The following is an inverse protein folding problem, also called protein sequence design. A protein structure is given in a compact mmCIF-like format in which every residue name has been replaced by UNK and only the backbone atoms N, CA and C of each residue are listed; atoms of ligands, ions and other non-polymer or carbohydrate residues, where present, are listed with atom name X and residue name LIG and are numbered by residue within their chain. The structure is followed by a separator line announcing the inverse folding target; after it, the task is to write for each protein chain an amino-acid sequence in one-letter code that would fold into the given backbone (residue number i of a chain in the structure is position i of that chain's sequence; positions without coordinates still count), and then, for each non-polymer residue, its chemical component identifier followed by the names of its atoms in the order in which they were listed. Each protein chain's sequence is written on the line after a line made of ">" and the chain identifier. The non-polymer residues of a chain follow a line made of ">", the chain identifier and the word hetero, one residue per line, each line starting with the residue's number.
data_IF_301974930675
#
_entry.id   IF_301974930675
#
_cell.length_a   1.000
_cell.length_b   1.000
_cell.length_c   1.000
_cell.angle_alpha   90.00
_cell.angle_beta   90.00
_cell.angle_gamma   90.00
#
_symmetry.space_group_name_H-M   'P 1'
#
loop_
_entity.id
_entity.type
_entity.pdbx_description
1 polymer ?
#
# COMPACT_ATOMS: atom_id res chain seq x y z
N UNK A 1 -10.34 -7.49 -2.75
CA UNK A 1 -9.13 -7.25 -2.36
C UNK A 1 -7.88 -6.48 -2.41
N UNK A 2 -7.56 -5.73 -2.44
CA UNK A 2 -6.47 -4.82 -2.64
C UNK A 2 -5.26 -5.61 -2.42
N UNK A 3 -4.62 -5.57 -1.23
CA UNK A 3 -3.58 -5.86 -0.68
C UNK A 3 -2.96 -7.15 -0.95
N UNK A 4 -3.71 -8.30 -1.25
CA UNK A 4 -3.13 -9.34 -1.64
C UNK A 4 -2.46 -9.73 -3.10
N UNK A 5 -3.22 -8.74 -3.52
CA UNK A 5 -3.18 -8.64 -5.49
C UNK A 5 -1.72 -7.81 -5.81
N UNK A 6 -1.84 -7.09 -4.65
CA UNK A 6 -0.24 -6.36 -4.58
C UNK A 6 0.94 -6.94 -4.36
N UNK A 7 0.54 -8.17 -4.02
CA UNK A 7 2.14 -9.19 -2.97
C UNK A 7 2.62 -9.44 -4.78
N UNK A 8 2.19 -10.31 -5.73
CA UNK A 8 3.03 -10.95 -6.40
C UNK A 8 3.49 -9.48 -7.73
N UNK A 9 3.31 -8.03 -7.13
CA UNK A 9 3.64 -6.71 -7.88
C UNK A 9 4.87 -6.25 -7.03
N UNK A 10 4.71 -6.61 -5.78
CA UNK A 10 5.60 -6.58 -4.97
C UNK A 10 6.97 -6.96 -4.99
N UNK A 11 6.55 -8.67 -5.23
CA UNK A 11 7.46 -9.62 -5.54
C UNK A 11 8.10 -9.32 -6.57
N UNK A 12 7.69 -9.47 -7.72
CA UNK A 12 8.21 -8.52 -9.04
C UNK A 12 8.93 -7.51 -9.21
N UNK A 13 8.97 -6.71 -8.25
CA UNK A 13 9.96 -5.35 -8.41
C UNK A 13 9.97 -4.81 -7.34
N UNK A 14 10.15 -5.48 -6.31
CA UNK A 14 11.06 -5.28 -5.20
C UNK A 14 12.66 -5.03 -5.13
N UNK A 15 12.98 -6.07 -5.91
CA UNK A 15 14.72 -5.86 -5.86
C UNK A 15 15.21 -5.05 -6.99
N UNK A 16 13.98 -4.31 -7.51
CA UNK A 16 14.53 -3.25 -8.59
C UNK A 16 14.28 -1.54 -8.01
N UNK A 17 13.95 -1.69 -6.52
CA UNK A 17 13.81 -0.44 -5.72
C UNK A 17 12.11 -0.20 -5.55
N UNK A 18 10.96 -0.93 -6.16
CA UNK A 18 9.89 -1.09 -5.59
C UNK A 18 9.60 -1.28 -4.25
N UNK A 19 8.25 -0.51 -3.72
CA UNK A 19 7.87 -1.17 -2.15
C UNK A 19 6.86 -0.83 -1.92
N UNK A 20 5.97 -2.00 -1.42
CA UNK A 20 5.08 -1.56 -1.12
C UNK A 20 4.90 -1.87 0.32
N UNK A 21 4.27 -0.51 1.27
CA UNK A 21 4.15 -0.38 2.61
C UNK A 21 2.21 -0.32 3.03
N UNK A 22 2.20 -1.45 3.82
CA UNK A 22 0.28 -1.06 4.17
C UNK A 22 0.47 -0.36 5.16
N UNK A 23 -0.34 0.38 5.64
CA UNK A 23 -1.01 0.94 6.73
C UNK A 23 -2.03 0.44 7.32
N UNK A 24 -2.70 0.12 8.71
CA UNK A 24 -3.65 -0.04 9.02
C UNK A 24 -4.53 0.98 9.16
N UNK A 25 -6.07 0.42 8.59
CA UNK A 25 -6.95 1.59 8.87
C UNK A 25 -7.24 2.04 10.04
N UNK A 26 -7.51 0.76 10.87
CA UNK A 26 -7.91 0.66 12.10
C UNK A 26 -7.11 -0.12 13.05
N UNK A 27 -6.62 0.21 14.15
CA UNK A 27 -6.06 -0.72 15.27
C UNK A 27 -6.42 -1.97 15.61
N UNK A 28 -6.42 -2.71 14.74
CA UNK A 28 -6.54 -4.40 15.43
C UNK A 28 -5.11 -5.12 14.88
N UNK A 29 -4.19 -4.68 15.33
CA UNK A 29 -3.17 -6.06 15.24
C UNK A 29 -2.92 -6.62 15.23
N UNK A 30 -4.40 -7.50 15.69
CA UNK A 30 -4.37 -9.27 16.02
C UNK A 30 -4.89 -9.62 14.67
N UNK A 31 -6.02 -9.08 14.39
CA UNK A 31 -6.55 -9.18 12.91
C UNK A 31 -5.59 -8.93 11.97
N UNK A 32 -5.06 -7.93 11.89
CA UNK A 32 -4.08 -7.62 10.75
C UNK A 32 -2.69 -8.71 10.53
N UNK A 33 -2.25 -9.45 12.03
CA UNK A 33 -1.33 -10.45 11.81
C UNK A 33 -2.07 -11.94 10.96
N UNK A 34 -3.20 -11.69 11.55
CA UNK A 34 -3.79 -13.05 10.92
C UNK A 34 -3.99 -12.87 9.74
N UNK A 35 -4.55 -11.72 8.87
CA UNK A 35 -4.43 -11.55 7.73
C UNK A 35 -3.02 -11.69 6.42
N UNK A 36 -2.27 -11.32 7.28
CA UNK A 36 -0.99 -11.16 6.63
C UNK A 36 -0.15 -12.32 6.65
N UNK A 37 -0.57 -13.62 7.45
CA UNK A 37 -0.30 -14.91 7.90
C UNK A 37 -0.99 -15.56 6.57
N UNK A 38 -2.69 -15.74 6.71
CA UNK A 38 -3.35 -16.31 5.90
C UNK A 38 -2.98 -15.99 4.35
N UNK A 39 -2.69 -14.39 3.72
CA UNK A 39 -2.39 -13.72 2.37
C UNK A 39 -0.62 -14.27 2.32
N UNK A 40 0.10 -14.23 2.80
CA UNK A 40 1.63 -14.80 3.04
C UNK A 40 2.25 -13.67 2.80
N UNK A 41 1.97 -12.20 3.17
CA UNK A 41 2.38 -10.95 2.93
C UNK A 41 3.41 -10.73 3.17
N UNK A 42 4.57 -10.11 2.26
CA UNK A 42 5.98 -10.12 2.95
C UNK A 42 6.00 -8.64 2.90
N UNK A 43 5.94 -7.35 1.99
CA UNK A 43 5.89 -6.38 2.05
C UNK A 43 5.77 -5.82 3.82
N UNK A 44 6.33 -4.96 3.96
CA UNK A 44 6.39 -4.37 5.53
C UNK A 44 4.80 -3.65 5.85
N UNK A 45 4.29 -3.86 7.00
CA UNK A 45 3.09 -3.50 7.59
C UNK A 45 3.12 -3.19 8.89
N UNK A 46 2.56 -1.30 8.84
CA UNK A 46 2.75 -0.68 9.77
C UNK A 46 1.21 -0.54 10.58
N UNK A 47 0.93 -0.27 11.79
CA UNK A 47 0.30 -0.17 12.70
C UNK A 47 -0.58 0.99 12.66
N UNK A 48 -1.59 1.68 12.90
CA UNK A 48 -1.98 3.42 12.43
C UNK A 48 -1.22 4.62 13.49
N UNK A 49 -0.89 4.05 14.39
CA UNK A 49 -0.51 5.12 15.59
C UNK A 49 -1.54 5.97 16.16
N UNK A 50 -1.52 6.08 17.71
CA UNK A 50 -2.42 6.58 18.72
C UNK A 50 -2.40 7.90 19.20
N UNK A 51 -3.97 8.84 18.46
CA UNK A 51 -4.47 10.08 19.04
C UNK A 51 -4.05 10.71 17.61
N UNK A 52 -3.42 11.62 17.75
CA UNK A 52 -1.99 12.25 17.19
C UNK A 52 -1.59 11.95 16.34
N UNK A 53 -1.34 10.98 16.28
CA UNK A 53 -0.33 9.71 15.71
C UNK A 53 -0.92 8.69 14.76
N UNK A 54 -2.58 8.95 14.63
CA UNK A 54 -3.37 8.13 13.52
C UNK A 54 -2.90 8.75 12.14
N UNK A 55 -1.65 8.00 11.05
CA UNK A 55 -1.21 8.39 10.54
C UNK A 55 -2.25 8.57 9.16
N UNK A 56 -2.80 7.57 8.85
CA UNK A 56 -4.32 7.42 8.03
C UNK A 56 -4.71 8.53 7.82
N UNK A 57 -5.55 8.86 8.39
CA UNK A 57 -6.88 9.80 8.49
C UNK A 57 -6.07 11.33 9.31
N UNK A 58 -5.09 11.37 10.04
CA UNK A 58 -4.84 12.70 10.49
C UNK A 58 -3.41 13.24 9.54
N UNK A 59 -2.64 12.22 9.25
CA UNK A 59 -1.74 12.95 8.28
C UNK A 59 -2.06 13.00 6.84
N UNK A 60 -2.18 11.44 6.22
CA UNK A 60 -2.83 11.14 4.68
C UNK A 60 -4.05 11.58 4.66
N UNK A 61 -4.71 12.34 5.24
CA UNK A 61 -6.16 12.56 4.91
C UNK A 61 -7.47 11.18 4.18
N UNK A 62 -6.78 10.15 4.63
CA UNK A 62 -7.77 9.59 3.62
C UNK A 62 -8.93 8.75 4.10
N UNK A 63 -10.05 9.20 3.27
CA UNK A 63 -11.18 9.75 3.62
C UNK A 63 -12.20 8.08 3.12
N UNK A 64 -11.04 7.56 2.39
CA UNK A 64 -12.23 6.37 1.61
C UNK A 64 -10.96 5.42 1.92
N UNK A 65 -11.98 3.86 1.94
CA UNK A 65 -10.59 2.60 1.69
C UNK A 65 -11.20 1.32 0.71
N UNK A 66 -10.12 1.04 0.33
CA UNK A 66 -9.02 1.56 0.36
C UNK A 66 -8.55 2.84 -0.27
N UNK A 67 -7.36 3.08 -0.01
CA UNK A 67 -6.75 4.29 -0.28
C UNK A 67 -4.69 4.01 -0.79
N UNK A 68 -4.41 4.05 -2.32
CA UNK A 68 -3.09 3.78 -2.36
C UNK A 68 -2.67 5.16 -2.82
N UNK A 69 -1.27 5.39 -2.41
CA UNK A 69 -0.50 6.24 -2.67
C UNK A 69 0.96 5.80 -3.38
N UNK A 70 1.19 6.13 -4.77
CA UNK A 70 2.44 6.25 -5.37
C UNK A 70 3.40 6.93 -4.96
N UNK A 71 4.44 7.02 -4.40
CA UNK A 71 5.09 8.00 -3.92
C UNK A 71 6.72 7.87 -4.70
N UNK A 72 7.01 8.87 -5.62
CA UNK A 72 8.55 9.03 -6.29
C UNK A 72 10.05 8.57 -5.33
N UNK A 73 11.15 7.98 -5.96
CA UNK A 73 12.16 8.29 -5.22
C UNK A 73 12.69 9.81 -4.50
N UNK A 74 11.99 10.77 -5.26
CA UNK A 74 12.26 12.16 -4.16
C UNK A 74 11.31 12.35 -3.18
N UNK A 75 10.49 11.59 -2.71
CA UNK A 75 9.35 11.50 -2.00
C UNK A 75 8.14 12.29 -2.46
N UNK A 76 7.69 12.08 -3.31
CA UNK A 76 6.45 13.18 -3.95
C UNK A 76 5.77 12.10 -4.30
N UNK A 77 4.39 12.64 -3.89
CA UNK A 77 2.90 11.55 -4.27
C UNK A 77 2.67 12.01 -6.03
N UNK A 78 3.25 10.97 -6.57
CA UNK A 78 2.75 10.88 -8.31
C UNK A 78 1.42 10.55 -8.64
N UNK A 79 0.85 9.42 -8.03
CA UNK A 79 -0.63 9.18 -8.05
C UNK A 79 -1.45 9.04 -6.61
N UNK A 80 -2.40 8.69 -6.93
CA UNK A 80 -3.31 8.39 -5.70
C UNK A 80 -4.58 8.00 -6.32
N UNK A 81 -4.81 6.84 -5.62
CA UNK A 81 -5.94 5.60 -6.02
C UNK A 81 -6.79 5.30 -4.88
N UNK A 82 -8.30 5.73 -5.33
CA UNK A 82 -9.18 5.53 -4.19
C UNK A 82 -10.47 4.65 -4.30
N UNK A 83 -10.41 3.88 -3.56
CA UNK A 83 -10.87 2.66 -3.87
C UNK A 83 -10.07 1.58 -4.68
N UNK A 84 -10.55 0.11 -5.14
CA UNK A 84 -9.82 -0.90 -5.65
C UNK A 84 -10.80 -1.77 -6.12
N UNK A 85 -10.69 -1.95 -7.67
CA UNK A 85 -11.82 -3.03 -8.15
C UNK A 85 -10.56 -4.30 -8.90
N UNK A 86 -11.08 -5.39 -9.07
CA UNK A 86 -10.22 -6.02 -9.47
C UNK A 86 -10.04 -5.75 -11.29
N UNK A 87 -8.47 -5.89 -11.45
CA UNK A 87 -8.29 -5.44 -12.81
C UNK A 87 -7.17 -4.07 -12.73
N UNK A 88 -7.48 -3.22 -11.52
CA UNK A 88 -6.74 -2.33 -11.17
C UNK A 88 -5.00 -2.20 -10.93
N UNK A 89 -5.16 -3.81 -11.02
CA UNK A 89 -3.52 -4.50 -10.79
C UNK A 89 -2.92 -4.20 -11.96
N UNK A 90 -2.94 -4.32 -13.05
CA UNK A 90 -2.62 -3.98 -14.76
C UNK A 90 -2.56 -2.49 -14.52
N UNK A 91 -3.07 -1.89 -13.90
CA UNK A 91 -3.13 0.04 -14.21
C UNK A 91 -1.59 0.58 -13.01
N UNK A 92 -1.92 -0.56 -11.50
CA UNK A 92 -0.89 0.05 -10.72
C UNK A 92 0.46 -0.37 -11.62
N UNK A 93 0.53 -1.52 -12.03
CA UNK A 93 1.82 -1.91 -12.24
C UNK A 93 2.51 -1.00 -13.37
N UNK A 94 1.70 -0.59 -14.27
CA UNK A 94 2.16 0.21 -15.81
C UNK A 94 3.20 1.49 -14.82
N UNK A 95 2.17 2.12 -13.78
CA UNK A 95 2.43 2.93 -12.89
C UNK A 95 3.81 2.65 -12.24
N UNK A 96 4.19 1.75 -11.56
CA UNK A 96 5.12 1.31 -11.31
C UNK A 96 6.18 1.16 -12.28
N UNK A 97 5.90 0.36 -13.20
CA UNK A 97 6.96 0.46 -13.89
C UNK A 97 7.96 1.55 -14.74
N UNK A 98 6.59 2.41 -14.80
CA UNK A 98 6.77 3.89 -15.32
C UNK A 98 8.14 5.19 -14.58
N UNK A 99 7.49 4.97 -12.97
CA UNK A 99 8.63 5.71 -12.31
C UNK A 99 9.54 4.56 -11.74
N UNK A 100 10.32 3.26 -12.27
CA UNK A 100 11.37 2.66 -11.82
C UNK A 100 12.17 3.02 -12.95
N UNK A 101 11.72 3.10 -14.09
CA UNK A 101 12.43 3.87 -15.25
C UNK A 101 13.19 4.88 -15.22
N UNK A 102 12.46 5.79 -14.35
CA UNK A 102 13.00 7.09 -13.95
C UNK A 102 13.93 7.35 -13.21
#
# INVERSE_FOLDING_TARGET
>A
MELPRLQPLYATYRDRGFTVVAVERTRDTGRAKQFIAEHSLSFPCLENGTGEGEVVWKQYQVAVFPTSMLIDRRGRVVAMHVGFEEGDEAKLEAEVRQWLER
#
